data_IF_027460273070
#
_entry.id   IF_027460273070
#
_cell.length_a   1.000
_cell.length_b   1.000
_cell.length_c   1.000
_cell.angle_alpha   90.00
_cell.angle_beta   90.00
_cell.angle_gamma   90.00
#
_symmetry.space_group_name_H-M   'P 1'
#
loop_
_entity.id
_entity.type
_entity.pdbx_description
1 polymer ?
#
# COMPACT_ATOMS: atom_id res chain seq x y z
N UNK A 1 5.79 25.69 27.59
CA UNK A 1 5.98 24.28 25.92
C UNK A 1 5.96 22.94 26.76
N UNK A 2 4.57 22.64 26.99
CA UNK A 2 4.56 20.58 27.50
C UNK A 2 2.98 20.48 27.08
N UNK A 3 2.04 21.07 26.22
CA UNK A 3 0.90 20.17 26.20
C UNK A 3 0.61 19.75 24.71
N UNK A 4 1.89 19.57 23.94
CA UNK A 4 1.32 19.04 22.68
C UNK A 4 2.15 18.03 22.40
N UNK A 5 3.09 16.94 23.33
CA UNK A 5 3.31 15.92 23.50
C UNK A 5 2.39 15.39 24.06
N UNK A 6 1.86 15.20 24.55
CA UNK A 6 0.40 14.44 25.58
C UNK A 6 -0.11 13.84 24.55
N UNK A 7 -1.43 14.60 23.63
CA UNK A 7 -2.04 14.30 22.39
C UNK A 7 -1.12 13.92 21.21
N UNK A 8 -0.20 13.81 21.09
CA UNK A 8 0.46 12.47 20.32
C UNK A 8 0.77 11.65 20.38
N UNK A 9 0.98 11.11 21.40
CA UNK A 9 1.37 9.85 22.72
C UNK A 9 -0.51 9.25 22.54
N UNK A 10 -1.24 10.22 22.57
CA UNK A 10 -2.79 9.47 22.48
C UNK A 10 -3.07 8.79 21.37
N UNK A 11 -2.95 9.49 20.59
CA UNK A 11 -3.59 9.51 19.35
C UNK A 11 -2.97 8.26 18.41
N UNK A 12 -1.39 8.09 18.57
CA UNK A 12 -0.85 6.72 18.26
C UNK A 12 -0.90 5.20 18.92
N UNK A 13 -1.53 5.57 20.20
CA UNK A 13 -1.48 4.55 20.81
C UNK A 13 -3.12 3.94 20.34
N UNK A 14 -3.82 4.92 19.91
CA UNK A 14 -5.45 4.74 19.52
C UNK A 14 -5.13 3.86 18.15
N UNK A 15 -4.11 4.58 16.90
CA UNK A 15 -4.43 4.40 16.03
C UNK A 15 -3.34 2.74 15.91
N UNK A 16 -2.81 2.47 17.01
CA UNK A 16 -2.12 1.02 17.26
C UNK A 16 -3.32 -0.05 17.88
N UNK A 17 -4.35 0.36 18.75
CA UNK A 17 -5.39 -0.47 19.23
C UNK A 17 -6.24 -0.26 17.87
N UNK A 18 -6.83 0.12 17.23
CA UNK A 18 -7.34 -0.12 15.97
C UNK A 18 -6.88 -1.33 15.07
N UNK A 19 -5.27 -0.73 14.91
CA UNK A 19 -4.44 -2.01 13.85
C UNK A 19 -4.96 -2.93 14.42
N UNK A 20 -4.48 -3.47 15.75
CA UNK A 20 -4.62 -4.92 16.21
C UNK A 20 -5.94 -5.34 16.20
N UNK A 21 -7.13 -4.45 16.49
CA UNK A 21 -8.68 -4.88 16.29
C UNK A 21 -8.67 -5.47 15.10
N UNK A 22 -8.30 -4.66 14.39
CA UNK A 22 -8.45 -4.81 12.50
C UNK A 22 -7.79 -6.31 11.61
N UNK A 23 -6.57 -6.28 12.36
CA UNK A 23 -6.00 -7.45 12.67
C UNK A 23 -6.35 -8.88 13.17
N UNK A 24 -6.88 -8.76 13.83
CA UNK A 24 -7.70 -9.83 14.60
C UNK A 24 -8.94 -10.23 13.69
N UNK A 25 -9.66 -9.21 13.14
CA UNK A 25 -10.82 -9.43 12.44
C UNK A 25 -9.96 -9.97 11.16
N UNK A 26 -9.51 -9.79 10.43
CA UNK A 26 -8.91 -10.14 8.94
C UNK A 26 -8.39 -11.32 9.36
N UNK A 27 -7.82 -11.94 10.34
CA UNK A 27 -7.25 -13.18 10.88
C UNK A 27 -8.67 -14.43 10.68
N UNK A 28 -9.26 -13.70 11.25
CA UNK A 28 -10.86 -14.45 11.55
C UNK A 28 -11.29 -14.69 9.99
N UNK A 29 -11.44 -13.73 9.23
CA UNK A 29 -11.92 -13.45 7.77
C UNK A 29 -11.05 -14.69 6.70
N UNK A 30 -10.06 -14.54 7.20
CA UNK A 30 -9.42 -15.97 6.27
C UNK A 30 -9.65 -17.11 6.34
N UNK A 31 -9.75 -17.21 7.81
CA UNK A 31 -10.72 -18.75 8.28
C UNK A 31 -11.93 -19.11 7.76
N UNK A 32 -12.94 -17.81 8.11
CA UNK A 32 -13.79 -17.73 7.42
C UNK A 32 -14.12 -18.25 6.10
N UNK A 33 -12.77 -17.48 4.80
CA UNK A 33 -12.55 -17.42 3.51
C UNK A 33 -12.58 -18.82 3.35
N UNK A 34 -11.62 -19.77 3.47
CA UNK A 34 -10.54 -20.87 3.69
C UNK A 34 -11.95 -22.23 3.58
N UNK A 35 -12.62 -21.83 5.06
CA UNK A 35 -13.76 -22.70 4.81
C UNK A 35 -14.80 -22.68 4.44
N UNK A 36 -15.21 -21.40 3.64
CA UNK A 36 -15.98 -21.13 2.59
C UNK A 36 -15.65 -21.94 1.28
N UNK A 37 -14.42 -21.82 0.68
CA UNK A 37 -13.77 -22.15 -0.19
C UNK A 37 -13.75 -23.63 -0.32
N UNK A 38 -13.40 -24.08 0.76
CA UNK A 38 -13.27 -25.75 0.80
C UNK A 38 -14.57 -26.13 0.83
N UNK A 39 -16.29 -25.88 1.21
CA UNK A 39 -17.18 -26.08 1.05
C UNK A 39 -17.51 -26.23 -0.31
N UNK A 40 -17.11 -25.03 -0.85
CA UNK A 40 -17.79 -24.68 -2.20
C UNK A 40 -17.57 -25.84 -3.43
N UNK A 41 -16.00 -26.52 -3.22
CA UNK A 41 -15.20 -27.29 -3.92
C UNK A 41 -15.69 -28.54 -3.80
N UNK A 42 -16.56 -28.72 -2.47
CA UNK A 42 -17.37 -30.14 -1.73
C UNK A 42 -18.92 -30.08 -2.69
N UNK A 43 -19.30 -29.22 -3.62
CA UNK A 43 -20.83 -29.16 -3.93
C UNK A 43 -22.43 -28.46 -3.11
N UNK A 44 -21.42 -28.60 -1.10
CA UNK A 44 -22.52 -28.04 -0.40
C UNK A 44 -22.34 -26.60 -0.11
N UNK A 45 -22.65 -25.40 -1.80
CA UNK A 45 -22.80 -24.50 -2.60
C UNK A 45 -23.69 -23.88 -2.02
N UNK A 46 -23.34 -22.46 -0.79
CA UNK A 46 -24.04 -21.30 -1.08
C UNK A 46 -23.46 -19.76 -1.20
N UNK A 47 -23.56 -19.49 -3.06
CA UNK A 47 -22.94 -18.42 -3.76
C UNK A 47 -22.67 -17.46 -2.67
N UNK A 48 -24.53 -16.81 -2.04
CA UNK A 48 -24.99 -15.94 -1.20
C UNK A 48 -24.29 -15.81 -0.06
N UNK A 49 -23.27 -17.05 0.87
CA UNK A 49 -22.77 -16.70 2.16
C UNK A 49 -21.62 -16.22 1.44
N UNK A 50 -20.98 -16.97 0.62
CA UNK A 50 -19.90 -16.32 0.59
C UNK A 50 -19.47 -14.93 -0.26
N UNK A 51 -19.99 -14.15 -0.62
CA UNK A 51 -20.49 -12.86 -1.32
C UNK A 51 -21.11 -12.09 -0.28
N UNK A 52 -21.72 -12.51 0.65
CA UNK A 52 -21.81 -11.78 2.39
C UNK A 52 -20.70 -12.05 2.89
N UNK A 53 -19.98 -12.43 2.92
CA UNK A 53 -18.58 -12.53 3.69
C UNK A 53 -17.92 -11.65 3.22
N UNK A 54 -17.64 -11.74 1.73
CA UNK A 54 -17.06 -10.61 1.18
C UNK A 54 -17.08 -9.62 1.43
N UNK A 55 -18.28 -8.96 1.29
CA UNK A 55 -19.24 -7.61 1.57
C UNK A 55 -18.52 -7.57 3.48
N UNK A 56 -19.10 -8.33 4.08
CA UNK A 56 -18.44 -7.65 5.04
C UNK A 56 -16.69 -7.85 4.97
N UNK A 57 -16.27 -8.75 5.05
CA UNK A 57 -14.51 -8.18 5.02
C UNK A 57 -14.20 -7.12 4.32
N UNK A 58 -14.63 -6.29 3.41
CA UNK A 58 -14.83 -5.23 2.42
C UNK A 58 -15.05 -4.01 3.09
N UNK A 59 -15.93 -4.45 3.79
CA UNK A 59 -16.99 -3.06 5.09
C UNK A 59 -15.66 -3.00 6.04
N UNK A 60 -15.53 -4.22 6.83
CA UNK A 60 -14.03 -3.56 7.77
C UNK A 60 -13.10 -3.22 7.62
N UNK A 61 -12.80 -3.65 6.32
CA UNK A 61 -11.76 -3.31 5.54
C UNK A 61 -11.66 -1.53 5.63
N UNK A 62 -13.21 -1.42 4.69
CA UNK A 62 -13.20 0.24 4.66
C UNK A 62 -13.51 0.89 5.74
N UNK A 63 -13.96 0.38 6.41
CA UNK A 63 -14.06 0.90 8.07
C UNK A 63 -13.10 1.45 8.98
N UNK A 64 -12.15 0.24 8.61
CA UNK A 64 -10.91 0.31 9.24
C UNK A 64 -9.58 1.46 8.80
N UNK A 65 -9.99 1.37 7.44
CA UNK A 65 -8.96 2.59 6.39
C UNK A 65 -9.89 4.09 6.74
N UNK A 66 -11.10 4.20 7.26
CA UNK A 66 -11.88 5.61 7.26
C UNK A 66 -11.18 6.15 8.58
N UNK A 67 -11.07 5.00 9.41
CA UNK A 67 -10.82 5.13 11.39
C UNK A 67 -9.07 5.73 10.71
N UNK A 68 -8.29 4.98 10.19
CA UNK A 68 -7.02 5.89 10.01
C UNK A 68 -7.01 6.76 9.23
N UNK A 69 -7.82 7.20 8.39
CA UNK A 69 -7.74 8.35 7.02
C UNK A 69 -8.23 9.65 8.47
N UNK A 70 -8.63 9.55 9.85
CA UNK A 70 -9.46 10.26 10.64
C UNK A 70 -8.53 10.63 11.50
N UNK A 71 -7.22 9.75 11.74
CA UNK A 71 -6.34 9.86 12.63
C UNK A 71 -5.23 10.36 12.07
N UNK A 72 -4.85 10.89 10.51
CA UNK A 72 -4.17 11.55 10.05
C UNK A 72 -3.65 12.13 10.22
N UNK A 73 -4.73 13.66 10.25
CA UNK A 73 -4.42 15.11 10.32
C UNK A 73 -3.52 15.37 11.56
N UNK A 74 -2.78 14.56 12.50
CA UNK A 74 -2.48 15.22 14.00
C UNK A 74 -1.33 14.23 14.13
N UNK A 75 -0.93 12.88 13.25
CA UNK A 75 0.34 12.39 13.19
C UNK A 75 0.40 11.84 12.16
N UNK A 76 0.77 12.37 11.22
CA UNK A 76 1.45 12.21 9.10
C UNK A 76 2.51 10.64 9.49
N UNK A 77 3.41 10.52 10.32
CA UNK A 77 4.27 10.05 10.49
C UNK A 77 4.20 8.19 10.72
N UNK A 78 3.36 8.36 11.46
CA UNK A 78 2.92 6.88 12.10
C UNK A 78 1.53 6.44 11.19
N UNK A 79 1.15 6.77 9.82
CA UNK A 79 0.85 6.61 8.69
C UNK A 79 1.29 6.29 7.52
N UNK A 80 2.68 6.24 7.31
CA UNK A 80 4.04 5.77 6.90
C UNK A 80 4.86 4.54 7.34
N UNK A 81 5.08 4.85 8.78
CA UNK A 81 6.41 3.79 9.32
C UNK A 81 5.57 3.95 10.90
N UNK A 82 4.32 3.31 11.27
CA UNK A 82 4.22 2.95 12.41
C UNK A 82 4.66 2.25 13.05
N UNK A 83 5.38 2.78 14.57
CA UNK A 83 6.01 2.17 15.43
C UNK A 83 5.65 0.73 16.30
N UNK A 84 4.58 0.51 15.63
CA UNK A 84 4.06 -1.22 15.87
C UNK A 84 4.38 -1.70 14.75
N UNK A 85 5.05 -1.63 13.83
CA UNK A 85 5.24 -2.24 12.64
C UNK A 85 6.71 -3.05 12.92
N UNK A 86 7.00 -4.18 12.25
CA UNK A 86 8.68 -4.27 11.69
C UNK A 86 8.97 -3.69 11.28
N UNK A 87 10.18 -3.42 10.79
CA UNK A 87 10.90 -3.04 9.49
C UNK A 87 10.51 -3.57 8.21
N UNK A 88 10.56 -4.59 7.97
CA UNK A 88 10.08 -5.08 6.96
C UNK A 88 8.79 -4.70 6.76
N UNK A 89 7.50 -4.93 7.66
CA UNK A 89 6.23 -4.22 7.89
C UNK A 89 6.37 -3.04 7.26
N UNK A 90 7.18 -2.39 7.57
CA UNK A 90 7.48 -1.01 6.88
C UNK A 90 8.02 -0.97 5.90
N UNK A 91 8.77 -1.65 5.24
CA UNK A 91 9.13 -1.95 4.15
C UNK A 91 8.17 -2.26 3.06
N UNK A 92 7.29 -3.35 3.43
CA UNK A 92 6.39 -3.54 2.33
C UNK A 92 5.13 -2.35 2.44
N UNK A 93 4.99 -1.96 3.65
CA UNK A 93 4.29 -0.52 3.35
C UNK A 93 5.18 0.68 2.17
N UNK A 94 6.12 0.58 2.49
CA UNK A 94 6.53 1.41 1.26
C UNK A 94 6.65 0.99 0.11
N UNK A 95 7.52 0.17 -0.21
CA UNK A 95 6.82 -1.19 -1.60
C UNK A 95 5.99 -0.77 -2.22
N UNK A 96 4.78 -1.00 -1.52
CA UNK A 96 3.37 -0.27 -1.61
C UNK A 96 2.74 0.98 -1.95
N UNK A 97 3.86 1.82 -2.57
CA UNK A 97 3.77 3.44 -2.92
C UNK A 97 3.25 4.31 -1.52
N UNK A 98 3.23 4.05 -0.33
CA UNK A 98 3.61 5.06 0.51
C UNK A 98 4.53 5.94 1.40
N UNK A 99 4.37 6.49 0.00
CA UNK A 99 5.74 7.47 0.03
C UNK A 99 5.43 8.86 0.94
N UNK A 100 6.02 9.47 1.37
CA UNK A 100 5.99 10.79 2.53
C UNK A 100 5.58 12.23 1.63
N UNK A 101 6.20 11.74 -0.35
CA UNK A 101 6.10 12.81 -1.00
C UNK A 101 5.03 13.17 -1.57
N UNK A 102 4.44 11.80 -1.54
CA UNK A 102 2.59 12.26 -2.17
C UNK A 102 1.85 12.82 -1.05
N UNK A 103 1.86 13.20 0.04
CA UNK A 103 1.67 14.06 1.25
C UNK A 103 1.56 15.54 1.12
N UNK A 104 2.88 15.79 0.70
CA UNK A 104 3.90 17.03 0.59
C UNK A 104 3.09 17.68 -0.81
N UNK A 105 2.78 16.86 -1.92
CA UNK A 105 1.97 17.33 -3.33
C UNK A 105 0.37 17.78 -3.09
N UNK A 106 -0.36 16.72 -1.94
CA UNK A 106 -0.93 16.74 -1.78
C UNK A 106 -2.07 18.26 -1.26
N UNK A 107 -0.43 18.58 -0.58
CA UNK A 107 -1.61 19.72 0.54
C UNK A 107 -1.32 21.34 -0.95
N UNK A 108 -0.67 20.74 -1.70
CA UNK A 108 -0.36 21.92 -3.05
C UNK A 108 -1.05 22.25 -4.14
N UNK A 109 -1.83 20.85 -3.80
CA UNK A 109 -3.73 21.00 -4.96
C UNK A 109 -4.84 21.73 -4.36
N UNK A 110 -4.78 23.39 -4.76
CA UNK A 110 -5.99 24.24 -4.23
C UNK A 110 -6.73 24.12 -4.86
N UNK A 111 -7.97 23.10 -4.61
CA UNK A 111 -8.95 22.57 -5.18
C UNK A 111 -10.33 22.52 -4.07
N UNK A 112 -10.36 22.76 -3.06
CA UNK A 112 -11.39 22.91 -2.58
C UNK A 112 -11.68 24.16 -0.99
N UNK A 113 -12.22 25.41 -1.44
CA UNK A 113 -13.03 26.12 -0.55
C UNK A 113 -12.84 25.94 0.88
N UNK A 114 -11.99 26.85 1.98
CA UNK A 114 -12.55 27.11 3.07
C UNK A 114 -10.90 26.72 4.02
N UNK A 115 -10.29 27.95 3.83
CA UNK A 115 -9.22 28.09 5.33
C UNK A 115 -7.74 27.62 5.19
N UNK A 116 -6.74 28.46 4.86
CA UNK A 116 -5.48 27.86 5.17
C UNK A 116 -4.71 26.53 4.67
N UNK A 117 -3.49 27.04 3.62
CA UNK A 117 -2.66 26.25 3.85
C UNK A 117 -0.96 26.98 3.59
N UNK A 118 -0.83 27.62 2.29
CA UNK A 118 -0.30 28.42 1.41
C UNK A 118 -0.10 29.58 1.56
N UNK A 119 -1.43 30.31 1.50
CA UNK A 119 -1.34 31.86 0.90
C UNK A 119 -0.95 32.51 1.60
N UNK A 120 -0.51 31.96 3.13
CA UNK A 120 0.33 32.60 4.00
C UNK A 120 1.64 32.87 4.57
N UNK A 121 2.29 31.94 3.84
CA UNK A 121 3.49 31.26 3.84
C UNK A 121 4.41 32.32 3.02
N UNK A 122 5.58 32.68 3.61
CA UNK A 122 6.23 33.72 3.49
C UNK A 122 7.20 33.33 2.37
N UNK A 123 8.24 33.92 1.39
CA UNK A 123 8.85 33.23 0.12
C UNK A 123 9.96 32.46 1.20
N UNK A 124 10.30 32.69 2.21
CA UNK A 124 11.76 32.06 2.94
C UNK A 124 10.94 30.79 3.43
N UNK A 125 9.50 30.55 3.93
CA UNK A 125 9.15 29.96 4.46
C UNK A 125 9.06 28.22 3.20
N UNK A 126 8.14 28.88 2.04
CA UNK A 126 8.41 28.34 0.95
C UNK A 126 9.42 27.56 0.44
N UNK A 127 10.89 28.79 0.22
CA UNK A 127 12.24 27.78 0.09
C UNK A 127 12.84 26.81 0.78
N UNK A 128 12.52 26.84 2.45
CA UNK A 128 12.84 26.02 3.26
C UNK A 128 11.45 24.87 3.00
N UNK A 129 10.41 24.36 2.63
CA UNK A 129 9.46 24.01 2.27
C UNK A 129 10.15 22.82 0.91
N UNK A 130 10.36 23.62 0.08
CA UNK A 130 10.86 23.32 -1.51
C UNK A 130 12.37 22.62 -1.16
N UNK A 131 13.05 22.97 -0.60
CA UNK A 131 14.84 22.41 0.20
C UNK A 131 14.26 20.85 0.62
N UNK A 132 13.28 21.17 1.96
CA UNK A 132 12.59 19.29 2.65
C UNK A 132 12.09 18.41 1.85
N UNK A 133 11.34 19.05 0.33
CA UNK A 133 10.80 18.06 -0.58
C UNK A 133 11.79 17.57 -1.02
N UNK A 134 12.63 18.28 -1.71
CA UNK A 134 14.00 17.82 -2.41
C UNK A 134 14.71 16.72 -1.85
N UNK A 135 14.57 16.89 -0.65
CA UNK A 135 15.83 15.95 0.11
C UNK A 135 14.66 15.06 0.34
N UNK A 136 14.01 15.13 0.65
CA UNK A 136 12.62 14.27 1.21
C UNK A 136 12.77 12.78 -0.22
N UNK A 137 12.58 13.07 -0.93
CA UNK A 137 12.74 12.58 -3.07
C UNK A 137 13.71 12.29 -2.57
N UNK A 138 15.32 12.62 -2.83
CA UNK A 138 16.18 11.85 -2.71
C UNK A 138 16.33 10.67 -1.61
N UNK A 139 15.81 11.23 -0.28
CA UNK A 139 15.84 9.48 0.30
C UNK A 139 15.59 8.62 -0.33
N UNK A 140 14.06 9.23 -0.19
CA UNK A 140 12.76 8.06 -1.00
C UNK A 140 13.54 7.54 -2.17
N UNK A 141 14.25 7.75 -2.80
CA UNK A 141 15.08 7.25 -4.33
C UNK A 141 15.71 6.36 -3.92
N UNK A 142 16.67 6.58 -2.94
CA UNK A 142 17.59 5.57 -1.96
C UNK A 142 16.96 4.50 -1.26
N UNK A 143 15.74 4.76 -0.71
CA UNK A 143 15.60 3.45 -0.16
C UNK A 143 14.51 2.60 -1.53
N UNK A 144 13.76 3.15 -2.30
CA UNK A 144 13.04 2.52 -3.48
C UNK A 144 14.77 1.73 -3.81
N UNK A 145 15.29 2.26 -4.16
CA UNK A 145 17.09 1.43 -4.86
C UNK A 145 17.08 0.06 -3.78
N UNK A 146 17.54 0.48 -3.16
CA UNK A 146 17.87 -0.57 -2.09
C UNK A 146 16.53 -1.66 -2.18
N UNK A 147 15.37 -1.82 -2.02
CA UNK A 147 14.06 -2.11 -1.81
C UNK A 147 13.97 -2.86 -3.30
N UNK A 148 14.45 -2.38 -4.32
CA UNK A 148 14.44 -2.92 -5.48
C UNK A 148 15.64 -4.22 -5.98
N UNK A 149 16.87 -3.43 -5.47
CA UNK A 149 18.08 -4.56 -5.01
C UNK A 149 17.57 -5.84 -4.71
N UNK A 150 17.06 -5.44 -3.35
CA UNK A 150 16.32 -6.62 -2.41
C UNK A 150 15.68 -7.69 -3.05
N UNK A 151 14.32 -6.86 -4.03
CA UNK A 151 13.43 -7.37 -4.64
C UNK A 151 14.38 -8.56 -5.71
N UNK A 152 15.37 -8.07 -6.48
CA UNK A 152 15.92 -8.94 -7.46
C UNK A 152 17.16 -9.84 -6.99
N UNK A 153 17.69 -9.84 -6.05
CA UNK A 153 18.33 -11.10 -5.27
C UNK A 153 17.56 -11.90 -4.89
N UNK A 154 15.73 -11.65 -4.30
CA UNK A 154 15.01 -12.49 -3.35
C UNK A 154 14.49 -13.52 -4.83
N UNK A 155 13.98 -12.90 -5.85
CA UNK A 155 12.98 -12.89 -6.77
C UNK A 155 13.87 -13.98 -7.72
N UNK A 156 15.22 -13.46 -8.08
CA UNK A 156 16.05 -14.43 -8.99
C UNK A 156 15.43 -16.11 -9.34
N UNK A 157 16.36 -16.42 -7.58
CA UNK A 157 15.92 -17.96 -7.84
C UNK A 157 14.54 -18.78 -8.07
N UNK A 158 13.71 -17.82 -7.31
CA UNK A 158 12.37 -18.50 -7.51
C UNK A 158 12.36 -18.72 -9.08
N UNK A 159 11.91 -17.55 -9.43
CA UNK A 159 11.93 -17.01 -11.13
C UNK A 159 12.56 -17.72 -11.88
N UNK A 160 13.69 -17.85 -11.92
CA UNK A 160 14.68 -19.03 -12.78
C UNK A 160 14.74 -20.20 -12.51
N UNK A 161 13.79 -21.23 -11.20
CA UNK A 161 13.39 -22.03 -10.82
C UNK A 161 12.40 -22.57 -11.40
N UNK A 162 10.99 -21.32 -11.60
CA UNK A 162 10.00 -21.48 -11.73
C UNK A 162 9.98 -21.50 -13.42
N UNK A 163 10.74 -20.59 -14.43
CA UNK A 163 11.09 -20.56 -15.73
C UNK A 163 11.83 -22.20 -16.10
N UNK A 164 12.42 -23.01 -15.30
CA UNK A 164 13.56 -23.87 -15.57
C UNK A 164 12.16 -25.57 -15.10
N UNK A 165 11.55 -25.11 -14.42
CA UNK A 165 10.06 -26.19 -14.33
C UNK A 165 9.44 -25.80 -15.62
N UNK A 166 8.87 -24.94 -16.05
CA UNK A 166 8.40 -24.58 -17.13
C UNK A 166 8.59 -25.29 -18.07
N UNK A 167 9.74 -25.23 -18.70
CA UNK A 167 10.51 -26.14 -19.63
C UNK A 167 10.12 -27.73 -19.80
N UNK A 168 10.42 -28.08 -18.66
CA UNK A 168 9.92 -29.54 -18.35
C UNK A 168 8.53 -29.77 -18.45
N UNK A 169 7.59 -29.18 -18.59
CA UNK A 169 6.27 -29.87 -19.00
C UNK A 169 5.29 -28.79 -20.02
N UNK A 170 4.89 -29.79 -20.85
CA UNK A 170 4.41 -29.47 -22.29
C UNK A 170 3.06 -28.82 -22.16
N UNK A 171 2.79 -27.97 -21.36
CA UNK A 171 1.25 -27.85 -20.95
C UNK A 171 1.23 -26.07 -21.04
N UNK A 172 2.55 -25.44 -21.71
CA UNK A 172 2.47 -23.82 -21.71
C UNK A 172 2.46 -22.68 -23.26
N UNK A 173 1.64 -23.37 -24.19
CA UNK A 173 1.70 -22.49 -25.31
C UNK A 173 0.94 -21.56 -25.04
N UNK A 174 -0.69 -22.16 -24.60
CA UNK A 174 -1.18 -20.90 -23.88
C UNK A 174 -0.76 -19.83 -23.38
N UNK A 175 -0.52 -20.32 -22.61
CA UNK A 175 0.75 -18.65 -21.70
C UNK A 175 1.72 -18.13 -22.31
N UNK A 176 2.74 -19.04 -23.02
CA UNK A 176 3.83 -18.30 -23.92
C UNK A 176 2.73 -17.23 -25.05
N UNK A 177 1.61 -17.84 -25.84
CA UNK A 177 1.10 -16.91 -26.41
C UNK A 177 0.52 -15.70 -25.85
N UNK A 178 0.23 -15.60 -24.80
CA UNK A 178 -0.46 -14.34 -23.78
C UNK A 178 0.57 -13.55 -23.69
N UNK A 179 1.68 -14.14 -23.07
CA UNK A 179 2.59 -13.10 -23.45
C UNK A 179 3.08 -12.32 -24.60
N UNK A 180 3.10 -13.19 -25.61
CA UNK A 180 3.48 -12.81 -26.70
C UNK A 180 2.70 -11.57 -26.68
N UNK A 181 1.09 -11.66 -26.86
CA UNK A 181 0.39 -10.79 -27.06
C UNK A 181 0.26 -9.32 -25.87
N UNK A 182 0.66 -9.94 -25.22
CA UNK A 182 0.98 -8.55 -24.16
C UNK A 182 2.14 -7.51 -24.59
N UNK A 183 3.11 -8.03 -25.01
CA UNK A 183 3.98 -7.78 -25.61
C UNK A 183 3.96 -6.85 -26.40
N UNK A 184 3.48 -7.48 -27.87
CA UNK A 184 2.76 -7.09 -28.83
C UNK A 184 2.19 -5.86 -27.72
N UNK A 185 1.08 -5.46 -27.48
CA UNK A 185 -0.03 -4.48 -26.86
C UNK A 185 0.99 -3.24 -26.04
N UNK A 186 2.04 -4.24 -25.23
CA UNK A 186 3.16 -2.92 -24.79
C UNK A 186 3.52 -1.79 -25.38
N UNK A 187 4.52 -2.86 -26.90
CA UNK A 187 4.60 -2.08 -28.28
C UNK A 187 4.23 -1.24 -28.22
N UNK A 188 3.07 -1.17 -28.51
CA UNK A 188 1.96 -0.09 -29.42
C UNK A 188 1.33 0.84 -28.29
N UNK A 189 1.27 0.18 -26.96
CA UNK A 189 1.60 1.69 -26.09
C UNK A 189 2.81 2.47 -25.78
N UNK A 190 3.73 2.17 -25.97
CA UNK A 190 4.83 2.87 -25.95
C UNK A 190 5.38 3.71 -27.77
N UNK A 191 4.54 3.09 -28.18
CA UNK A 191 4.69 3.95 -29.99
C UNK A 191 3.93 4.54 -29.85
N UNK A 192 2.70 5.09 -28.81
CA UNK A 192 1.59 6.11 -28.69
C UNK A 192 1.86 6.79 -27.83
N UNK A 193 3.33 6.75 -27.55
CA UNK A 193 3.62 7.70 -26.19
C UNK A 193 4.79 8.81 -26.70
N UNK A 194 5.15 8.76 -28.01
CA UNK A 194 6.41 10.07 -28.44
C UNK A 194 5.70 11.15 -29.44
#
# INVERSE_FOLDING_TARGET
MASSSSSSYGIEQLQKEYYYEWMSLQAKHIVDLKEALMRQRSNAYNHYKLEELVGKIVNDFQSYAKRRSELTDKSCSSYFAPSWNSSLENGLLWMGGCRPSSFMDENIDDGHDGDSSMSDLTATQLEKINDLHVKVIREEDEITKKCANLQEDVADMPIAVTAFWRDSVEADVAVENALDKHEECMGVLMARGG
#
